data_IF_584479357518
#
_entry.id   IF_584479357518
#
_cell.length_a   1.000
_cell.length_b   1.000
_cell.length_c   1.000
_cell.angle_alpha   90.00
_cell.angle_beta   90.00
_cell.angle_gamma   90.00
#
_symmetry.space_group_name_H-M   'P 1'
#
loop_
_entity.id
_entity.type
_entity.pdbx_description
1 polymer ?
#
# COMPACT_ATOMS: atom_id res chain seq x y z
N UNK A 1 6.13 -3.36 -6.87
CA UNK A 1 5.17 -2.58 -5.79
C UNK A 1 4.05 -1.58 -6.45
N UNK A 2 4.80 -0.27 -7.36
CA UNK A 2 3.72 0.12 -7.51
C UNK A 2 2.47 -0.11 -8.40
N UNK A 3 3.50 -0.63 -9.67
CA UNK A 3 2.49 -1.49 -10.77
C UNK A 3 1.87 -2.33 -10.59
N UNK A 4 1.73 -3.16 -9.33
CA UNK A 4 0.87 -4.18 -8.24
C UNK A 4 -0.27 -3.26 -8.45
N UNK A 5 -0.05 -2.15 -7.30
CA UNK A 5 -1.22 -1.98 -6.77
C UNK A 5 -1.94 -0.91 -7.76
N UNK A 6 -1.48 -0.69 -8.85
CA UNK A 6 -1.68 0.54 -10.09
C UNK A 6 -2.44 -0.58 -10.63
N UNK A 7 -1.93 -1.73 -11.16
CA UNK A 7 -2.96 -2.36 -11.83
C UNK A 7 -3.75 -2.95 -11.12
N UNK A 8 -3.97 -3.48 -9.71
CA UNK A 8 -5.22 -3.80 -9.33
C UNK A 8 -6.33 -3.18 -9.03
N UNK A 9 -5.79 -1.87 -8.35
CA UNK A 9 -7.15 -0.39 -8.53
C UNK A 9 -7.54 0.07 -9.72
N UNK A 10 -6.65 -0.04 -10.74
CA UNK A 10 -7.24 0.23 -12.13
C UNK A 10 -6.77 1.74 -12.15
N UNK A 11 -5.44 1.92 -11.43
CA UNK A 11 -5.40 3.65 -11.58
C UNK A 11 -4.09 3.39 -11.63
N UNK A 12 -3.80 4.53 -12.45
CA UNK A 12 -1.74 5.28 -13.11
C UNK A 12 -1.41 5.88 -12.27
N UNK A 13 0.50 5.46 -12.18
CA UNK A 13 1.16 6.63 -11.10
C UNK A 13 0.61 7.77 -10.98
N UNK A 14 0.23 8.52 -12.01
CA UNK A 14 -0.21 10.21 -11.45
C UNK A 14 -1.39 10.00 -10.74
N UNK A 15 -2.69 9.22 -11.09
CA UNK A 15 -3.46 9.11 -10.75
C UNK A 15 -3.25 8.36 -9.00
N UNK A 16 -2.39 8.01 -8.94
CA UNK A 16 -1.98 7.44 -7.27
C UNK A 16 -0.93 8.77 -6.49
N UNK A 17 -0.32 9.48 -6.85
CA UNK A 17 0.42 10.92 -6.29
C UNK A 17 -0.91 11.78 -6.43
N UNK A 18 -2.10 11.96 -6.91
CA UNK A 18 -3.38 12.76 -6.89
C UNK A 18 -4.36 12.95 -5.29
N UNK A 19 -3.62 14.24 -5.20
CA UNK A 19 -4.80 13.99 -3.73
C UNK A 19 -6.49 14.39 -4.08
N UNK A 20 -6.82 13.80 -3.01
CA UNK A 20 -8.39 14.01 -3.24
C UNK A 20 -8.78 12.54 -3.77
N UNK A 21 -7.79 11.57 -4.14
CA UNK A 21 -8.37 10.30 -4.76
C UNK A 21 -9.30 9.89 -3.60
N UNK A 22 -10.12 9.27 -3.75
CA UNK A 22 -11.16 8.37 -3.00
C UNK A 22 -10.33 6.97 -3.00
N UNK A 23 -9.52 6.09 -3.91
CA UNK A 23 -8.91 4.86 -3.91
C UNK A 23 -7.95 4.69 -2.87
N UNK A 24 -8.44 3.44 -2.46
CA UNK A 24 -7.35 2.77 -1.83
C UNK A 24 -6.05 2.89 -2.02
N UNK A 25 -5.69 2.71 -3.21
CA UNK A 25 -4.67 2.56 -3.78
C UNK A 25 -3.24 3.06 -3.32
N UNK A 26 -3.30 4.12 -2.57
CA UNK A 26 -2.46 5.16 -2.15
C UNK A 26 -1.93 4.85 -0.70
N UNK A 27 -2.94 4.34 -0.06
CA UNK A 27 -3.14 3.73 1.45
C UNK A 27 -2.54 2.45 1.49
N UNK A 28 -2.97 1.18 0.33
CA UNK A 28 -2.27 -0.01 0.26
C UNK A 28 -0.37 0.11 0.09
N UNK A 29 -0.35 1.38 -0.92
CA UNK A 29 1.14 1.14 -1.60
C UNK A 29 1.72 1.94 -0.28
N UNK A 30 1.26 1.94 0.90
CA UNK A 30 1.94 2.88 2.22
C UNK A 30 1.69 1.58 3.20
N UNK A 31 0.90 1.00 3.16
CA UNK A 31 0.29 -0.11 4.00
C UNK A 31 1.59 -1.57 3.63
N UNK A 32 1.91 -1.68 2.08
CA UNK A 32 2.54 -2.86 1.38
C UNK A 32 4.05 -2.28 2.00
N UNK A 33 4.67 -1.14 1.36
CA UNK A 33 5.66 -0.35 1.39
C UNK A 33 6.40 -0.33 3.30
N UNK A 34 5.26 -0.12 4.08
CA UNK A 34 5.91 -0.15 5.68
C UNK A 34 6.53 -1.85 5.80
N UNK A 35 5.49 -3.10 5.36
CA UNK A 35 5.47 -4.39 5.72
C UNK A 35 6.69 -5.05 4.92
N UNK A 36 7.25 -4.04 3.73
CA UNK A 36 7.71 -5.42 2.97
C UNK A 36 9.21 -4.56 2.43
N UNK A 37 9.30 -3.69 2.72
CA UNK A 37 10.31 -2.75 2.34
C UNK A 37 10.86 -1.88 3.21
N UNK A 38 12.13 -1.23 2.96
CA UNK A 38 13.11 -0.42 4.27
C UNK A 38 12.98 0.76 3.45
N UNK A 39 11.71 1.28 2.42
CA UNK A 39 11.90 2.78 1.70
C UNK A 39 11.35 3.80 3.20
N UNK A 40 12.49 4.63 3.18
CA UNK A 40 12.41 5.62 4.37
C UNK A 40 10.77 6.33 3.78
N UNK A 41 10.59 6.85 4.82
CA UNK A 41 9.00 8.03 4.62
C UNK A 41 9.62 9.23 3.66
N UNK A 42 10.80 9.81 3.49
CA UNK A 42 11.08 10.63 2.92
C UNK A 42 10.91 10.02 1.15
N UNK A 43 11.51 9.30 0.73
CA UNK A 43 11.61 8.26 -0.53
C UNK A 43 9.99 7.96 -0.78
N UNK A 44 8.81 8.33 0.25
CA UNK A 44 7.71 7.33 -0.16
C UNK A 44 6.83 8.76 -0.49
N UNK A 45 7.19 10.01 0.31
CA UNK A 45 6.82 11.48 -0.06
C UNK A 45 5.63 11.38 -1.52
N UNK A 46 7.12 11.60 -2.45
CA UNK A 46 7.13 11.81 -3.85
C UNK A 46 5.57 11.14 -4.66
N UNK A 47 6.11 9.91 -4.51
CA UNK A 47 5.28 8.26 -4.96
C UNK A 47 3.91 8.36 -4.19
N UNK A 48 3.85 8.84 -3.24
CA UNK A 48 2.43 8.94 -2.45
C UNK A 48 1.75 10.17 -2.94
N UNK A 49 2.02 11.23 -3.34
CA UNK A 49 1.83 12.54 -3.29
C UNK A 49 1.52 12.98 -2.52
N UNK A 50 2.18 13.29 -1.28
CA UNK A 50 2.47 13.74 0.07
C UNK A 50 3.27 14.80 0.07
N UNK A 51 2.87 16.12 1.07
CA UNK A 51 3.64 16.97 1.66
C UNK A 51 4.25 16.71 2.13
N UNK A 52 4.80 15.24 3.02
CA UNK A 52 5.88 15.83 4.68
C UNK A 52 5.50 14.24 4.51
N UNK A 53 7.25 13.65 5.14
CA UNK A 53 6.90 12.11 5.39
C UNK A 53 6.22 11.69 6.91
N UNK A 54 5.81 12.69 7.83
CA UNK A 54 5.10 12.12 8.83
C UNK A 54 3.56 12.21 8.33
N UNK A 55 2.98 12.35 6.98
CA UNK A 55 1.86 11.97 6.64
C UNK A 55 1.72 10.66 6.27
N UNK A 56 2.90 9.86 5.98
CA UNK A 56 3.05 8.19 5.12
C UNK A 56 2.33 7.50 6.69
N UNK A 57 2.77 7.05 7.83
CA UNK A 57 2.01 6.29 8.92
C UNK A 57 0.36 6.56 8.81
N UNK A 58 0.07 7.76 8.90
CA UNK A 58 -1.33 7.79 8.48
C UNK A 58 -2.16 6.91 7.25
N UNK A 59 -1.88 7.51 6.46
CA UNK A 59 -1.78 6.28 5.18
C UNK A 59 -2.49 5.17 4.89
N UNK A 60 -0.85 4.58 5.69
CA UNK A 60 -0.65 3.19 6.43
C UNK A 60 -1.91 2.50 7.16
N UNK A 61 -1.93 3.31 8.06
CA UNK A 61 -2.99 3.21 9.30
C UNK A 61 -4.30 2.91 9.00
N UNK A 62 -4.61 3.73 7.89
CA UNK A 62 -6.10 4.30 7.37
C UNK A 62 -6.06 2.92 6.50
N UNK A 63 -5.43 1.97 5.75
CA UNK A 63 -5.77 0.94 5.07
C UNK A 63 -5.77 0.10 6.20
N UNK A 64 -4.43 -0.46 7.06
CA UNK A 64 -4.80 -1.06 8.19
C UNK A 64 -6.62 -1.62 8.63
N UNK A 65 -6.90 0.31 9.02
CA UNK A 65 -8.43 0.26 9.49
C UNK A 65 -9.03 -0.61 8.17
N UNK A 66 -9.27 -0.17 7.20
CA UNK A 66 -9.87 -0.76 5.99
C UNK A 66 -9.99 -2.43 5.71
N UNK A 67 -8.62 -2.95 6.20
CA UNK A 67 -8.89 -4.35 6.53
C UNK A 67 -9.45 -5.07 7.35
N UNK A 68 -9.52 -4.27 8.14
CA UNK A 68 -10.62 -4.53 9.90
C UNK A 68 -11.59 -4.81 9.35
N UNK A 69 -12.50 -3.56 8.34
CA UNK A 69 -13.77 -3.37 8.41
C UNK A 69 -13.98 -3.82 6.86
N UNK A 70 -13.45 -3.98 5.97
CA UNK A 70 -14.10 -4.63 4.60
C UNK A 70 -13.52 -5.67 4.66
N UNK A 71 -14.02 -6.89 3.65
CA UNK A 71 -13.54 -7.78 3.05
C UNK A 71 -13.48 -8.15 1.73
N UNK A 72 -13.56 -6.73 0.94
CA UNK A 72 -12.64 -6.58 -0.20
C UNK A 72 -11.11 -5.81 -0.19
N UNK A 73 -11.03 -5.18 0.52
CA UNK A 73 -9.62 -4.36 1.33
C UNK A 73 -8.63 -5.96 1.39
N UNK A 74 -9.07 -6.74 2.29
CA UNK A 74 -8.04 -7.78 2.40
C UNK A 74 -8.25 -9.00 1.53
N UNK A 75 -9.33 -9.12 0.69
CA UNK A 75 -9.11 -9.58 -0.70
C UNK A 75 -8.06 -9.20 -2.15
N UNK A 76 -8.31 -7.61 -2.06
CA UNK A 76 -7.28 -6.91 -2.81
C UNK A 76 -5.79 -7.22 -2.20
N UNK A 77 -5.44 -6.98 -0.71
CA UNK A 77 -4.09 -7.13 -0.05
C UNK A 77 -3.70 -8.99 -0.33
N UNK A 78 -4.74 -9.62 -0.49
CA UNK A 78 -3.93 -11.24 -0.27
C UNK A 78 -3.59 -11.13 -2.12
N UNK A 79 -4.02 -10.56 -2.82
CA UNK A 79 -4.16 -10.79 -4.28
C UNK A 79 -3.24 -9.99 -4.80
N UNK A 80 -2.53 -8.51 -4.07
CA UNK A 80 -1.41 -7.62 -4.60
C UNK A 80 0.03 -8.48 -3.83
N UNK A 81 0.11 -9.48 -2.32
CA UNK A 81 1.01 -9.89 -2.06
C UNK A 81 1.52 -11.77 -2.71
N UNK A 82 0.05 -12.35 -3.29
CA UNK A 82 0.23 -13.02 -4.07
C UNK A 82 1.02 -12.42 -5.64
N UNK A 83 0.84 -11.68 -6.15
CA UNK A 83 1.22 -10.71 -7.40
C UNK A 83 2.51 -10.31 -7.46
N UNK A 84 3.06 -9.98 -5.79
CA UNK A 84 4.11 -9.35 -5.30
C UNK A 84 5.20 -10.54 -4.75
N UNK A 85 4.63 -11.84 -5.17
CA UNK A 85 5.46 -12.98 -4.36
C UNK A 85 5.93 -12.87 -3.19
N UNK A 86 4.53 -12.09 -2.38
CA UNK A 86 4.96 -11.87 -0.77
C UNK A 86 4.36 -13.04 -0.09
N UNK A 87 3.30 -14.08 -0.40
CA UNK A 87 2.54 -14.60 0.13
C UNK A 87 3.72 -16.00 0.47
N UNK A 88 3.99 -15.49 1.96
CA UNK A 88 4.44 -17.25 2.28
C UNK A 88 5.98 -17.15 2.24
N UNK A 89 6.95 -16.75 3.25
CA UNK A 89 7.02 -17.64 4.51
C UNK A 89 6.99 -17.28 5.94
N UNK A 90 6.27 -16.80 6.63
CA UNK A 90 6.48 -17.57 8.15
C UNK A 90 7.22 -18.93 8.11
N UNK A 91 8.61 -18.45 8.28
CA UNK A 91 9.62 -20.02 7.86
C UNK A 91 9.17 -20.79 9.38
N UNK A 92 9.29 -21.89 9.54
CA UNK A 92 9.76 -22.66 11.33
C UNK A 92 10.75 -21.70 11.90
N UNK A 93 10.28 -20.95 13.22
CA UNK A 93 11.18 -20.61 13.89
C UNK A 93 11.50 -22.21 14.63
N UNK A 94 12.75 -22.42 14.65
CA UNK A 94 13.09 -23.68 15.16
C UNK A 94 13.19 -23.33 16.77
#
# INVERSE_FOLDING_TARGET
MIEAVCSRYGVDRGQLAARGSRSPARAALAYLAKHHTEATRAELVPILGLSRPESVPNLSARFAALLQSESNARRDLLALERALGLSGENSKSV
#
